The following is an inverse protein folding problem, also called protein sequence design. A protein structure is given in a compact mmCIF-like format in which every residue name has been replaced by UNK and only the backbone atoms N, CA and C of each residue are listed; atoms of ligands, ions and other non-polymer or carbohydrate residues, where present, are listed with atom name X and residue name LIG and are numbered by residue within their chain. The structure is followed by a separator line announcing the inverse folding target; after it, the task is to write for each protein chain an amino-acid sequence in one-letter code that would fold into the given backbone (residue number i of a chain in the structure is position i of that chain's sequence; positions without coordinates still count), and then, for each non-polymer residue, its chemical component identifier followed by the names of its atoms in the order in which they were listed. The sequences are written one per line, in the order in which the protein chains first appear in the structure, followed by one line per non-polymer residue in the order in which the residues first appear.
data_IF_612229557692
#
_entry.id   IF_612229557692
#
_cell.length_a   1.000
_cell.length_b   1.000
_cell.length_c   1.000
_cell.angle_alpha   90.00
_cell.angle_beta   90.00
_cell.angle_gamma   90.00
#
_symmetry.space_group_name_H-M   'P 1'
#
loop_
_entity.id
_entity.type
_entity.pdbx_description
1 polymer ?
#
# COMPACT_ATOMS: atom_id res chain seq x y z
N UNK A 1 21.63 -39.92 -1.31
CA UNK A 1 20.67 -39.14 -0.25
C UNK A 1 20.31 -38.21 -0.34
N UNK A 2 18.53 -38.11 -0.18
CA UNK A 2 18.02 -37.22 -0.27
C UNK A 2 18.21 -35.63 -0.12
N UNK A 3 17.93 -34.57 -1.20
CA UNK A 3 18.27 -33.23 -0.52
C UNK A 3 16.91 -32.88 -0.63
N UNK A 4 16.19 -32.97 0.72
CA UNK A 4 14.87 -31.49 0.91
C UNK A 4 15.37 -29.93 0.54
N UNK A 5 14.74 -29.42 -0.43
CA UNK A 5 13.95 -28.84 -1.19
C UNK A 5 13.11 -28.15 0.06
N UNK A 6 13.06 -27.37 0.55
CA UNK A 6 12.04 -26.70 1.62
C UNK A 6 11.49 -25.56 0.63
N UNK A 7 10.23 -26.44 -0.48
CA UNK A 7 9.28 -26.01 -1.20
C UNK A 7 8.12 -24.95 -0.82
N UNK A 8 8.22 -23.72 -0.50
CA UNK A 8 7.27 -22.84 -0.76
C UNK A 8 5.58 -23.31 0.14
N UNK A 9 6.08 -22.23 1.23
CA UNK A 9 4.66 -22.03 1.67
C UNK A 9 4.09 -20.69 1.11
N UNK A 10 3.48 -21.05 -0.96
CA UNK A 10 3.02 -20.40 -1.05
C UNK A 10 1.21 -20.63 -0.81
N UNK A 11 0.60 -19.05 -0.31
CA UNK A 11 0.03 -18.43 0.23
C UNK A 11 -1.62 -19.47 -0.32
N UNK A 12 -2.26 -20.20 0.25
CA UNK A 12 -3.15 -20.74 -0.44
C UNK A 12 -4.29 -19.67 -0.17
N UNK A 13 -4.82 -19.16 -1.19
CA UNK A 13 -5.71 -18.13 -1.88
C UNK A 13 -6.61 -18.32 -0.89
N UNK A 14 -7.24 -17.83 -0.05
CA UNK A 14 -8.95 -17.88 0.44
C UNK A 14 -9.98 -16.60 -0.76
N UNK A 15 -10.00 -17.68 -1.33
CA UNK A 15 -10.74 -16.77 -2.33
C UNK A 15 -12.21 -16.37 -1.77
N UNK A 16 -12.32 -14.94 -1.43
CA UNK A 16 -13.42 -14.29 -1.21
C UNK A 16 -12.88 -13.22 -0.07
N UNK A 17 -11.60 -13.52 0.44
CA UNK A 17 -11.51 -12.59 1.60
C UNK A 17 -10.42 -11.65 1.41
N UNK A 18 -9.77 -11.76 0.05
CA UNK A 18 -9.10 -10.97 -0.49
C UNK A 18 -9.71 -9.84 -1.40
N UNK A 19 -9.38 -8.39 -1.33
CA UNK A 19 -9.38 -7.63 -2.30
C UNK A 19 -8.25 -7.83 -3.29
N UNK A 20 -8.63 -7.47 -4.02
CA UNK A 20 -7.90 -6.77 -5.31
C UNK A 20 -8.06 -5.98 -6.09
N UNK A 21 -7.35 -5.14 -6.89
CA UNK A 21 -7.81 -4.13 -7.65
C UNK A 21 -6.68 -4.04 -8.62
N UNK A 22 -6.59 -3.75 -9.99
CA UNK A 22 -6.00 -4.14 -11.19
C UNK A 22 -6.30 -2.67 -11.54
N UNK A 23 -5.21 -2.10 -12.16
CA UNK A 23 -4.83 -0.76 -13.11
C UNK A 23 -3.85 -1.05 -13.99
N UNK A 24 -3.98 -0.25 -15.05
CA UNK A 24 -3.10 -0.02 -15.88
C UNK A 24 -2.33 1.83 -15.65
N UNK A 25 -1.28 1.93 -15.43
CA UNK A 25 -0.68 3.17 -15.47
C UNK A 25 0.08 3.43 -16.93
N UNK A 26 0.31 5.00 -17.57
CA UNK A 26 0.61 5.10 -18.77
C UNK A 26 2.08 5.32 -18.26
N UNK A 27 2.85 4.44 -17.60
CA UNK A 27 4.65 4.82 -17.37
C UNK A 27 5.40 3.15 -17.46
N UNK A 28 6.41 3.18 -17.81
CA UNK A 28 7.61 2.42 -17.67
C UNK A 28 7.06 1.79 -16.32
N UNK A 29 7.78 0.43 -16.26
CA UNK A 29 7.58 -0.05 -15.07
C UNK A 29 8.77 0.34 -13.85
N UNK A 30 9.59 0.36 -14.21
CA UNK A 30 10.63 1.41 -13.05
C UNK A 30 10.20 2.65 -12.89
N UNK A 31 9.89 3.50 -13.68
CA UNK A 31 9.21 5.06 -13.39
C UNK A 31 8.16 5.16 -12.50
N UNK A 32 7.59 3.97 -12.49
CA UNK A 32 6.35 3.54 -11.83
C UNK A 32 6.66 2.92 -10.62
N UNK A 33 7.52 2.37 -10.28
CA UNK A 33 8.26 1.50 -9.45
C UNK A 33 9.38 2.60 -8.21
N UNK A 34 9.49 3.76 -8.79
CA UNK A 34 10.30 5.05 -8.28
C UNK A 34 9.14 5.84 -7.63
N UNK A 35 8.17 5.90 -7.95
CA UNK A 35 6.98 6.46 -7.73
C UNK A 35 6.29 5.84 -6.13
N UNK A 36 6.91 5.05 -5.89
CA UNK A 36 6.33 3.76 -4.49
C UNK A 36 7.71 3.71 -3.39
N UNK A 37 8.48 3.91 -4.13
CA UNK A 37 9.87 3.58 -3.78
C UNK A 37 11.30 4.68 -2.86
N UNK A 38 10.63 6.13 -3.78
CA UNK A 38 11.78 7.28 -3.64
C UNK A 38 10.60 8.03 -2.84
N UNK A 39 11.27 8.79 -1.74
CA UNK A 39 10.65 9.31 -0.86
C UNK A 39 9.95 11.03 -1.67
N UNK A 40 11.03 11.65 -2.54
CA UNK A 40 10.62 12.35 -3.27
C UNK A 40 9.56 12.56 -3.86
N UNK A 41 9.12 11.34 -4.38
CA UNK A 41 8.18 11.19 -5.34
C UNK A 41 6.94 10.43 -4.62
N UNK A 42 7.00 9.90 -3.81
CA UNK A 42 5.90 9.40 -3.05
C UNK A 42 5.14 10.93 -2.45
N UNK A 43 5.53 11.78 -2.14
CA UNK A 43 5.69 12.84 -1.48
C UNK A 43 4.37 13.64 -2.40
N UNK A 44 4.82 13.33 -3.68
CA UNK A 44 4.08 14.50 -4.85
C UNK A 44 2.74 13.99 -5.06
N UNK A 45 2.43 12.76 -4.50
CA UNK A 45 1.20 12.29 -5.10
C UNK A 45 0.16 11.63 -4.00
N UNK A 46 0.95 11.18 -3.31
CA UNK A 46 0.30 9.54 -1.79
C UNK A 46 -0.45 10.89 -1.36
N UNK A 47 -1.87 10.50 -0.92
CA UNK A 47 -2.46 10.39 0.16
C UNK A 47 -3.77 11.57 -0.96
N UNK A 48 -4.81 12.48 -0.22
CA UNK A 48 -5.99 12.88 -1.02
C UNK A 48 -5.48 14.89 -1.41
N UNK A 49 -6.08 14.89 -2.55
CA UNK A 49 -5.34 16.11 -3.29
C UNK A 49 -5.35 17.24 -2.12
N UNK A 50 -6.02 17.82 -1.14
CA UNK A 50 -5.94 19.05 -0.17
C UNK A 50 -4.60 18.59 0.65
N UNK A 51 -4.32 17.10 0.72
CA UNK A 51 -3.32 17.05 2.24
C UNK A 51 -2.14 17.25 1.84
N UNK A 52 -1.45 17.84 2.50
CA UNK A 52 0.09 17.97 3.07
C UNK A 52 0.82 16.51 3.24
N UNK A 53 1.29 15.73 2.48
CA UNK A 53 2.23 14.44 3.25
C UNK A 53 3.44 14.81 3.59
N UNK A 54 3.97 14.21 4.56
CA UNK A 54 5.41 14.58 5.47
C UNK A 54 5.81 13.07 5.71
N UNK A 55 6.78 12.69 5.91
CA UNK A 55 7.40 11.26 5.69
C UNK A 55 8.44 11.31 6.86
N UNK A 56 8.16 10.78 7.71
CA UNK A 56 8.93 10.87 8.75
C UNK A 56 10.13 9.87 8.86
N UNK A 57 9.63 8.79 8.43
CA UNK A 57 10.90 7.82 7.88
C UNK A 57 10.28 6.82 6.89
N UNK A 58 11.57 6.53 5.74
CA UNK A 58 11.54 5.71 5.03
C UNK A 58 12.51 4.37 4.17
N UNK A 59 12.34 2.86 5.14
CA UNK A 59 13.72 2.17 4.98
C UNK A 59 13.38 1.42 4.27
N UNK A 60 13.42 1.59 2.83
CA UNK A 60 13.40 0.26 1.83
C UNK A 60 14.40 -0.36 1.78
N UNK A 61 13.29 -1.69 3.01
CA UNK A 61 14.31 -3.55 3.33
C UNK A 61 13.32 -3.97 4.01
N UNK A 62 13.38 -5.26 3.65
CA UNK A 62 12.40 -5.97 4.64
C UNK A 62 13.24 -5.76 6.17
N UNK A 63 11.92 -5.70 6.98
CA UNK A 63 11.70 -5.17 8.42
C UNK A 63 11.72 -3.75 8.05
N UNK A 64 12.00 -2.96 7.29
CA UNK A 64 12.10 -1.24 7.46
C UNK A 64 10.21 -1.35 7.76
N UNK A 65 10.90 0.13 7.79
CA UNK A 65 9.25 1.22 7.86
C UNK A 65 9.16 1.82 6.51
N UNK A 66 7.74 2.45 6.75
CA UNK A 66 7.55 3.56 5.96
C UNK A 66 6.38 4.57 6.79
N UNK A 67 6.97 5.54 7.38
CA UNK A 67 6.37 5.98 8.97
C UNK A 67 5.89 7.78 7.76
N UNK A 68 4.74 7.82 7.64
CA UNK A 68 3.85 9.34 7.09
C UNK A 68 3.18 10.19 7.67
N UNK A 69 2.62 10.84 7.87
CA UNK A 69 1.87 12.12 8.19
C UNK A 69 0.92 12.82 6.69
N UNK A 70 -0.06 12.42 7.24
CA UNK A 70 -1.12 13.55 6.29
C UNK A 70 -1.76 14.57 6.77
N UNK A 71 -1.69 15.58 6.54
CA UNK A 71 -2.34 16.80 7.46
C UNK A 71 -3.29 17.55 6.69
N UNK A 72 -4.51 17.57 6.83
CA UNK A 72 -5.56 17.75 6.37
C UNK A 72 -5.26 19.35 6.23
N UNK A 73 -6.10 20.20 5.47
CA UNK A 73 -6.58 21.77 5.26
C UNK A 73 -6.94 22.43 6.71
N UNK A 74 -7.32 21.70 7.29
CA UNK A 74 -8.02 22.19 8.71
C UNK A 74 -6.99 21.80 10.39
N UNK A 75 -5.84 21.23 9.24
CA UNK A 75 -4.79 20.65 10.50
C UNK A 75 -4.06 19.31 10.99
N UNK A 76 -5.75 19.24 10.87
CA UNK A 76 -5.91 17.86 11.24
C UNK A 76 -5.03 16.63 10.84
N UNK A 77 -3.85 15.66 11.36
CA UNK A 77 -2.82 14.86 11.67
C UNK A 77 -3.43 13.24 11.24
N UNK A 78 -3.54 12.48 10.30
CA UNK A 78 -3.32 11.50 10.10
C UNK A 78 -2.02 10.61 10.05
N UNK A 79 -1.58 9.55 10.75
CA UNK A 79 -0.29 8.69 10.67
C UNK A 79 -0.40 7.18 10.18
N UNK A 80 0.28 6.98 9.06
CA UNK A 80 0.20 6.05 8.67
C UNK A 80 1.36 5.01 8.18
N UNK A 81 1.55 3.93 8.51
CA UNK A 81 3.00 2.93 8.94
C UNK A 81 2.53 1.74 7.73
N UNK A 82 3.43 1.56 7.14
CA UNK A 82 3.85 0.29 6.26
C UNK A 82 5.11 -0.53 7.28
N UNK A 83 4.88 -1.39 6.91
CA UNK A 83 6.70 -2.49 7.50
C UNK A 83 6.32 -3.32 6.34
N UNK A 84 7.71 -2.85 5.56
CA UNK A 84 7.97 -4.03 4.54
C UNK A 84 8.36 -5.21 4.75
N UNK A 85 7.57 -6.47 4.63
CA UNK A 85 8.25 -7.97 4.87
C UNK A 85 8.69 -8.41 3.64
N UNK A 86 8.42 -8.17 2.43
CA UNK A 86 9.70 -8.43 1.07
C UNK A 86 9.38 -7.58 -0.16
N UNK A 87 10.60 -7.06 -0.38
CA UNK A 87 10.58 -6.54 -1.77
C UNK A 87 11.52 -6.91 -3.02
N UNK A 88 11.00 -7.13 -4.26
CA UNK A 88 11.73 -7.47 -4.99
C UNK A 88 11.54 -6.48 -6.41
N UNK A 89 12.54 -5.78 -6.41
CA UNK A 89 12.99 -4.61 -7.50
C UNK A 89 12.41 -5.06 -8.80
N UNK A 90 12.50 -4.33 -9.93
CA UNK A 90 11.03 -3.55 -9.75
C UNK A 90 9.60 -3.97 -9.99
N UNK A 91 9.28 -4.60 -9.48
CA UNK A 91 8.18 -5.99 -9.62
C UNK A 91 7.00 -6.19 -8.55
N UNK A 92 7.83 -5.93 -6.86
CA UNK A 92 6.67 -6.48 -6.09
C UNK A 92 7.16 -5.96 -4.62
N UNK A 93 6.49 -4.88 -3.94
CA UNK A 93 5.95 -4.60 -2.66
C UNK A 93 5.15 -5.50 -1.76
N UNK A 94 5.70 -6.12 -0.96
CA UNK A 94 5.08 -6.84 0.20
C UNK A 94 4.76 -6.25 1.28
N UNK A 95 3.84 -5.85 2.34
CA UNK A 95 3.97 -5.01 3.54
C UNK A 95 3.01 -5.20 4.67
N UNK A 96 3.00 -4.74 5.52
CA UNK A 96 1.63 -4.59 6.23
C UNK A 96 1.42 -3.07 6.50
N UNK A 97 0.18 -2.68 5.99
CA UNK A 97 -0.18 -1.41 6.33
C UNK A 97 -1.73 -1.17 7.65
N UNK A 98 -0.79 0.29 8.42
CA UNK A 98 -1.50 -0.10 9.45
C UNK A 98 -1.83 1.33 10.06
N UNK A 99 -2.64 2.14 10.42
CA UNK A 99 -2.67 3.44 11.02
C UNK A 99 -1.48 3.28 12.00
N UNK A 100 -1.14 4.83 12.23
CA UNK A 100 -0.31 4.84 13.53
C UNK A 100 -0.46 6.26 14.14
N UNK A 101 0.35 6.15 15.49
CA UNK A 101 1.03 7.39 16.00
C UNK A 101 1.74 8.17 15.75
N UNK A 102 2.15 9.43 15.82
CA UNK A 102 3.24 10.44 15.54
C UNK A 102 4.82 9.29 16.09
N UNK A 103 5.14 8.36 17.26
CA UNK A 103 5.68 7.69 17.48
C UNK A 103 6.37 6.79 16.50
N UNK A 104 5.65 6.08 16.02
CA UNK A 104 5.70 5.57 14.47
C UNK A 104 5.02 3.93 15.18
N UNK A 105 4.13 3.94 16.63
CA UNK A 105 3.58 2.84 16.63
C UNK A 105 2.41 2.37 16.43
N UNK A 106 1.59 1.50 15.81
CA UNK A 106 0.60 1.12 15.36
C UNK A 106 -0.57 1.20 16.33
N UNK A 107 -1.57 2.34 15.65
CA UNK A 107 -2.96 2.87 16.17
C UNK A 107 -4.09 2.13 15.26
N UNK A 108 -5.32 2.16 16.31
CA UNK A 108 -6.49 1.72 15.76
C UNK A 108 -7.22 2.89 14.80
N UNK A 109 -7.69 2.73 14.08
CA UNK A 109 -8.17 3.77 13.20
C UNK A 109 -9.16 4.52 14.22
N UNK A 110 -8.95 6.01 14.18
CA UNK A 110 -9.33 6.62 14.52
C UNK A 110 -11.34 6.63 14.38
N UNK A 111 -11.64 6.23 13.69
CA UNK A 111 -13.55 6.26 13.54
C UNK A 111 -14.19 4.65 13.05
N UNK A 112 -13.39 3.53 13.43
CA UNK A 112 -13.96 2.37 12.85
C UNK A 112 -13.32 1.55 13.91
N UNK A 113 -13.95 0.83 15.56
CA UNK A 113 -13.65 0.52 15.99
C UNK A 113 -12.61 -1.07 15.88
N UNK A 114 -13.47 -1.68 14.97
CA UNK A 114 -13.34 -2.99 14.43
C UNK A 114 -12.31 -2.78 13.18
N UNK A 115 -11.85 -1.99 12.56
CA UNK A 115 -10.40 -1.52 11.63
C UNK A 115 -9.76 -2.79 11.83
N UNK A 116 -9.07 -3.23 11.20
CA UNK A 116 -8.01 -4.31 11.07
C UNK A 116 -6.48 -3.40 12.06
N UNK A 117 -5.96 -4.06 12.51
CA UNK A 117 -5.07 -3.47 12.77
C UNK A 117 -3.76 -3.19 11.66
N UNK A 118 -3.75 -4.70 11.02
CA UNK A 118 -2.75 -4.68 10.07
C UNK A 118 -3.30 -5.05 8.78
N UNK A 119 -2.94 -4.44 7.50
CA UNK A 119 -3.50 -5.49 6.09
C UNK A 119 -2.88 -5.62 5.78
N UNK A 120 -2.29 -6.86 5.26
CA UNK A 120 -1.35 -7.30 4.72
C UNK A 120 -1.74 -6.86 3.30
N UNK A 121 -0.78 -6.45 2.60
CA UNK A 121 -0.75 -5.83 1.46
C UNK A 121 0.52 -6.31 0.23
N UNK A 122 0.07 -6.75 -1.01
CA UNK A 122 0.64 -6.82 -2.22
C UNK A 122 0.55 -5.95 -2.92
N UNK A 123 1.85 -5.49 -3.45
CA UNK A 123 1.95 -4.21 -5.26
C UNK A 123 2.56 -5.49 -5.65
N UNK A 124 1.66 -5.67 -7.48
CA UNK A 124 2.78 -6.15 -7.80
C UNK A 124 2.50 -4.88 -9.40
N UNK A 125 3.92 -5.04 -10.26
CA UNK A 125 3.93 -3.88 -11.07
C UNK A 125 4.66 -5.12 -12.53
N UNK A 126 3.69 -5.10 -13.52
CA UNK A 126 3.66 -6.35 -14.70
C UNK A 126 3.86 -4.94 -15.66
N UNK A 127 5.35 -5.37 -16.78
CA UNK A 127 5.54 -4.65 -17.38
C UNK A 127 4.74 -4.96 -18.81
N UNK A 128 3.79 -3.84 -19.41
CA UNK A 128 2.80 -3.49 -20.52
C UNK A 128 3.55 -2.80 -21.62
N UNK A 129 4.67 -3.07 -21.89
CA UNK A 129 5.20 -2.24 -23.56
C UNK A 129 5.47 -0.62 -22.79
N UNK A 130 4.83 0.33 -23.11
CA UNK A 130 5.48 1.43 -22.37
C UNK A 130 4.71 1.72 -20.96
N UNK A 131 3.67 0.67 -20.51
CA UNK A 131 2.98 1.29 -19.63
C UNK A 131 3.02 -0.17 -18.52
N UNK A 132 2.74 -0.44 -17.34
CA UNK A 132 2.14 -0.98 -16.51
C UNK A 132 1.01 -1.12 -15.63
N UNK A 133 1.32 -2.73 -15.83
CA UNK A 133 -0.77 -3.22 -15.22
C UNK A 133 0.21 -3.32 -13.67
N UNK A 134 -0.55 -2.60 -12.48
CA UNK A 134 -0.51 -2.77 -11.54
C UNK A 134 -1.72 -3.33 -11.12
N UNK A 135 -0.98 -3.91 -10.01
CA UNK A 135 -2.54 -4.89 -9.09
C UNK A 135 -1.67 -4.99 -7.47
N UNK A 136 -3.03 -4.64 -7.04
CA UNK A 136 -2.87 -4.96 -5.80
C UNK A 136 -4.07 -5.80 -4.81
N UNK A 137 -3.03 -6.43 -3.76
CA UNK A 137 -3.98 -7.71 -3.48
C UNK A 137 -3.73 -7.13 -1.61
N UNK A 138 -4.74 -7.47 -1.02
CA UNK A 138 -5.07 -7.15 0.33
C UNK A 138 -6.28 -7.90 1.03
N UNK A 139 -5.77 -8.21 2.46
CA UNK A 139 -6.76 -8.56 3.16
C UNK A 139 -6.20 -8.56 5.01
N UNK A 140 -6.87 -8.73 5.98
CA UNK A 140 -6.63 -8.40 7.33
C UNK A 140 -5.79 -9.41 7.57
N UNK A 141 -4.63 -8.66 8.47
CA UNK A 141 -3.60 -9.97 9.00
C UNK A 141 -4.07 -10.00 10.41
N UNK A 142 -4.08 -11.22 11.33
CA UNK A 142 -3.86 -10.71 12.84
C UNK A 142 -5.00 -10.54 13.10
N UNK A 143 -6.14 -10.73 12.66
CA UNK A 143 -7.41 -10.36 12.46
C UNK A 143 -8.56 -10.96 13.27
N UNK A 144 -9.64 -10.46 14.06
CA UNK A 144 -10.73 -10.75 14.63
C UNK A 144 -11.75 -11.59 13.30
N UNK A 145 -12.57 -12.20 13.37
CA UNK A 145 -13.64 -12.15 12.88
C UNK A 145 -14.31 -11.15 12.86
N UNK A 146 -14.54 -10.10 13.30
CA UNK A 146 -15.48 -8.82 13.46
C UNK A 146 -14.97 -7.80 12.64
N UNK A 147 -13.13 -8.17 12.59
CA UNK A 147 -12.64 -7.01 11.91
C UNK A 147 -12.30 -7.31 10.62
N UNK A 148 -12.72 -8.65 10.13
CA UNK A 148 -12.36 -9.60 8.96
C UNK A 148 -13.80 -8.66 8.30
N UNK A 149 -15.04 -9.02 9.09
CA UNK A 149 -16.18 -8.49 8.27
C UNK A 149 -16.40 -7.01 8.19
N UNK A 150 -15.77 -5.94 8.58
CA UNK A 150 -15.86 -4.64 9.15
C UNK A 150 -14.81 -4.41 7.41
N UNK A 151 -13.62 -5.18 7.56
CA UNK A 151 -12.93 -4.60 6.24
C UNK A 151 -13.60 -5.43 5.09
N UNK A 152 -14.25 -6.40 5.23
CA UNK A 152 -14.79 -6.89 3.77
C UNK A 152 -16.29 -6.08 3.32
N UNK A 153 -17.28 -5.69 4.62
CA UNK A 153 -18.30 -4.51 4.18
C UNK A 153 -17.53 -3.06 3.61
N UNK A 154 -16.61 -2.69 3.93
CA UNK A 154 -15.63 -1.56 3.58
C UNK A 154 -14.96 -1.66 2.08
N UNK A 155 -15.06 -2.95 1.67
CA UNK A 155 -14.26 -3.09 -0.04
C UNK A 155 -14.43 -1.78 -1.04
N UNK A 156 -15.83 -1.50 -0.84
CA UNK A 156 -16.23 -0.36 -1.77
C UNK A 156 -15.63 0.73 -1.47
N UNK A 157 -15.24 0.94 -0.47
CA UNK A 157 -15.07 2.34 0.49
C UNK A 157 -13.30 2.45 0.21
N UNK A 158 -12.54 1.10 0.15
CA UNK A 158 -11.48 0.76 -0.07
C UNK A 158 -11.01 1.02 -1.71
N UNK A 159 -11.84 0.52 -2.54
CA UNK A 159 -11.37 0.81 -3.62
C UNK A 159 -12.02 2.03 -4.53
N UNK A 160 -12.86 2.96 -3.70
CA UNK A 160 -12.64 4.54 -4.37
C UNK A 160 -11.54 5.47 -3.49
N UNK A 161 -11.53 5.13 -2.28
CA UNK A 161 -10.53 5.90 -1.83
C UNK A 161 -9.13 5.56 -2.68
N UNK A 162 -8.69 4.19 -2.83
CA UNK A 162 -7.45 4.12 -3.88
C UNK A 162 -7.52 4.71 -5.54
N UNK A 163 -9.14 4.74 -5.93
CA UNK A 163 -8.70 5.20 -7.07
C UNK A 163 -8.79 7.25 -7.24
N UNK A 164 -9.39 7.24 -5.93
CA UNK A 164 -8.74 8.79 -5.91
C UNK A 164 -7.43 9.19 -5.47
N UNK A 165 -6.83 8.38 -5.00
CA UNK A 165 -5.12 8.16 -4.71
C UNK A 165 -4.50 8.14 -6.08
N UNK A 166 -5.16 7.14 -6.46
CA UNK A 166 -4.15 6.55 -8.58
C UNK A 166 -4.13 8.02 -9.18
N UNK A 167 -5.63 8.54 -9.39
CA UNK A 167 -5.80 9.59 -9.83
C UNK A 167 -4.67 10.63 -9.44
N UNK A 168 -4.13 10.87 -8.53
CA UNK A 168 -3.06 11.50 -8.23
C UNK A 168 -1.78 10.71 -8.69
N UNK A 169 -1.59 10.11 -9.02
CA UNK A 169 -0.21 9.24 -9.13
C UNK A 169 -0.53 9.68 -10.63
N UNK A 170 -1.84 9.72 -11.45
CA UNK A 170 -1.44 9.77 -12.77
C UNK A 170 -1.16 11.21 -13.31
N UNK A 171 -1.98 11.87 -12.37
CA UNK A 171 -1.80 13.81 -12.47
C UNK A 171 0.34 13.72 -12.13
N UNK A 172 0.91 13.25 -11.66
CA UNK A 172 1.93 13.29 -11.06
C UNK A 172 2.71 12.61 -11.98
N UNK A 173 2.56 11.39 -12.99
CA UNK A 173 3.21 10.64 -14.16
C UNK A 173 3.02 11.59 -15.01
N UNK A 174 1.98 12.34 -15.32
CA UNK A 174 1.74 13.43 -16.57
C UNK A 174 2.95 14.06 -16.28
N UNK A 175 3.70 14.67 -15.10
CA UNK A 175 4.72 16.20 -14.95
C UNK A 175 6.15 15.05 -15.00
N UNK A 176 6.31 14.04 -14.88
CA UNK A 176 7.83 13.36 -15.33
C UNK A 176 7.74 12.75 -16.06
N UNK A 177 6.71 12.21 -16.84
CA UNK A 177 6.94 11.17 -17.92
C UNK A 177 5.90 11.53 -18.81
N UNK A 178 6.34 11.66 -20.22
CA UNK A 178 5.86 12.28 -21.25
C UNK A 178 5.80 11.00 -22.67
#
# INVERSE_FOLDING_TARGET
MANTLRADQDTVPMAGQELTIVRVFDAPRDILWQCWTEPERLMQWWGPRDHIMTIAALELRPGGVFHYCLRSPMGQETWGLFTYMSISEPEKLVFLNSYANITGAVARHPAIDTWPLEVFTIFHFTEAGSKTIFSMKSRPHNATAAEHLTYLDNRQNIKTGTAVTFEQLDRYLATVYK
#
